data_IF_011626735149
#
_entry.id   IF_011626735149
#
_cell.length_a   1.000
_cell.length_b   1.000
_cell.length_c   1.000
_cell.angle_alpha   90.00
_cell.angle_beta   90.00
_cell.angle_gamma   90.00
#
_symmetry.space_group_name_H-M   'P 1'
#
loop_
_entity.id
_entity.type
_entity.pdbx_description
1 polymer ?
#
# COMPACT_ATOMS: atom_id res chain seq x y z
N UNK A 1 -3.38 -11.29 -26.96
CA UNK A 1 -4.77 -9.77 -26.98
C UNK A 1 -4.06 -9.37 -28.18
N UNK A 2 -4.92 -8.65 -28.94
CA UNK A 2 -4.63 -8.06 -30.30
C UNK A 2 -4.67 -6.62 -29.33
N UNK A 3 -3.51 -5.75 -29.80
CA UNK A 3 -3.69 -4.49 -28.73
C UNK A 3 -3.79 -3.62 -29.46
N UNK A 4 -4.62 -2.44 -29.90
CA UNK A 4 -5.14 -1.56 -30.13
C UNK A 4 -3.70 -0.78 -30.44
N UNK A 5 -3.40 -1.11 -31.93
CA UNK A 5 -1.82 0.17 -31.90
C UNK A 5 -1.93 1.32 -31.95
N UNK A 6 -2.94 1.97 -31.07
CA UNK A 6 -2.69 3.20 -31.04
C UNK A 6 -2.72 3.36 -29.60
N UNK A 7 -3.40 1.96 -28.79
CA UNK A 7 -2.99 2.41 -27.43
C UNK A 7 -1.67 1.56 -27.25
N UNK A 8 -1.42 1.16 -27.28
CA UNK A 8 -0.04 0.41 -27.52
C UNK A 8 1.18 0.60 -27.15
N UNK A 9 1.43 2.27 -27.57
CA UNK A 9 2.62 2.61 -27.20
C UNK A 9 2.10 4.62 -27.04
N UNK A 10 2.80 5.32 -27.66
CA UNK A 10 2.87 6.77 -26.52
C UNK A 10 1.98 7.30 -28.18
N UNK A 11 0.83 7.81 -27.64
CA UNK A 11 -0.10 8.62 -28.12
C UNK A 11 0.24 10.07 -28.34
N UNK A 12 0.57 10.57 -29.79
CA UNK A 12 0.76 12.16 -30.04
C UNK A 12 0.06 13.03 -29.48
N UNK A 13 0.61 14.13 -28.82
CA UNK A 13 -0.50 15.28 -28.23
C UNK A 13 -1.21 15.67 -28.87
N UNK A 14 -1.08 15.91 -30.33
CA UNK A 14 -2.65 16.03 -30.92
C UNK A 14 -3.68 15.20 -30.99
N UNK A 15 -3.65 14.13 -30.45
CA UNK A 15 -4.82 13.61 -29.98
C UNK A 15 -5.10 13.59 -28.67
N UNK A 16 -4.79 14.13 -27.43
CA UNK A 16 -5.52 14.86 -26.38
C UNK A 16 -6.49 14.97 -26.33
N UNK A 17 -6.87 15.96 -26.78
CA UNK A 17 -8.10 16.87 -27.22
C UNK A 17 -9.24 15.64 -27.38
N UNK A 18 -8.99 14.17 -28.28
CA UNK A 18 -9.51 13.71 -28.76
C UNK A 18 -9.51 11.99 -27.93
N UNK A 19 -9.07 11.90 -27.01
CA UNK A 19 -8.47 11.03 -26.00
C UNK A 19 -10.06 10.48 -25.67
N UNK A 20 -10.49 11.03 -25.03
CA UNK A 20 -12.22 10.54 -24.42
C UNK A 20 -12.60 9.74 -25.15
N UNK A 21 -13.00 10.46 -26.26
CA UNK A 21 -14.12 9.62 -28.12
C UNK A 21 -13.10 8.56 -28.06
N UNK A 22 -11.92 8.52 -28.17
CA UNK A 22 -10.81 6.99 -28.53
C UNK A 22 -11.27 6.06 -27.76
N UNK A 23 -10.98 6.61 -26.37
CA UNK A 23 -11.13 5.38 -25.55
C UNK A 23 -12.38 4.89 -25.62
N UNK A 24 -13.48 5.54 -25.75
CA UNK A 24 -14.95 5.18 -25.58
C UNK A 24 -15.17 4.52 -26.53
N UNK A 25 -14.56 4.80 -28.18
CA UNK A 25 -14.90 4.20 -29.10
C UNK A 25 -14.40 2.94 -28.84
N UNK A 26 -12.90 2.64 -28.79
CA UNK A 26 -12.66 1.23 -28.10
C UNK A 26 -13.46 0.45 -27.33
N UNK A 27 -13.94 1.00 -25.96
CA UNK A 27 -14.13 0.15 -24.81
C UNK A 27 -15.62 0.17 -25.60
N UNK A 28 -16.22 0.50 -26.61
CA UNK A 28 -17.85 0.52 -26.92
C UNK A 28 -17.43 -0.71 -28.04
N UNK A 29 -16.58 -0.85 -28.66
CA UNK A 29 -16.13 -1.90 -29.86
C UNK A 29 -15.85 -3.01 -28.89
N UNK A 30 -14.81 -3.21 -27.74
CA UNK A 30 -14.33 -4.28 -27.10
C UNK A 30 -15.69 -4.75 -26.12
N UNK A 31 -16.19 -4.03 -25.96
CA UNK A 31 -17.67 -4.22 -25.40
C UNK A 31 -18.91 -5.24 -25.86
N UNK A 32 -18.93 -4.79 -27.11
CA UNK A 32 -20.27 -5.54 -28.35
C UNK A 32 -19.36 -6.46 -28.87
N UNK A 33 -17.97 -6.50 -29.54
CA UNK A 33 -17.47 -7.26 -30.19
C UNK A 33 -16.66 -8.70 -29.53
N UNK A 34 -16.38 -8.87 -28.37
CA UNK A 34 -15.65 -9.53 -26.91
C UNK A 34 -16.47 -10.15 -26.19
N UNK A 35 -16.45 -11.35 -26.23
CA UNK A 35 -16.73 -11.78 -24.50
C UNK A 35 -16.42 -11.17 -23.54
N UNK A 36 -17.45 -11.37 -22.26
CA UNK A 36 -16.31 -10.66 -21.56
C UNK A 36 -15.52 -11.31 -20.42
N UNK A 37 -14.47 -10.60 -20.25
CA UNK A 37 -13.24 -10.86 -19.65
C UNK A 37 -13.59 -11.87 -18.68
N UNK A 38 -14.64 -11.55 -17.53
CA UNK A 38 -14.87 -12.58 -16.44
C UNK A 38 -16.43 -11.96 -16.07
N UNK A 39 -17.16 -13.29 -15.92
CA UNK A 39 -18.49 -13.24 -15.57
C UNK A 39 -19.13 -12.75 -13.94
N UNK A 40 -17.84 -12.98 -13.14
CA UNK A 40 -18.33 -12.18 -11.82
C UNK A 40 -19.37 -13.26 -11.45
N UNK A 41 -19.60 -14.12 -11.37
CA UNK A 41 -20.96 -14.71 -10.73
C UNK A 41 -20.52 -16.34 -9.94
N UNK A 42 -19.23 -16.49 -9.82
CA UNK A 42 -19.30 -17.56 -9.33
C UNK A 42 -19.52 -17.36 -7.59
N UNK A 43 -19.38 -18.40 -6.67
CA UNK A 43 -20.11 -17.65 -5.77
C UNK A 43 -18.54 -17.24 -4.87
N UNK A 44 -17.47 -17.33 -4.88
CA UNK A 44 -16.65 -17.07 -4.84
C UNK A 44 -16.36 -15.38 -4.79
N UNK A 45 -16.76 -14.98 -6.26
CA UNK A 45 -17.02 -13.60 -6.53
C UNK A 45 -18.40 -12.66 -5.81
N UNK A 46 -19.00 -13.51 -5.36
CA UNK A 46 -19.94 -12.73 -4.22
C UNK A 46 -19.78 -12.57 -2.93
N UNK A 47 -19.45 -13.88 -2.38
CA UNK A 47 -17.89 -13.69 -1.35
C UNK A 47 -17.50 -12.54 -1.26
N UNK A 48 -16.46 -12.56 -1.80
CA UNK A 48 -15.42 -11.16 -2.29
C UNK A 48 -16.17 -9.75 -2.19
N UNK A 49 -17.68 -9.91 -2.92
CA UNK A 49 -17.82 -8.69 -3.03
C UNK A 49 -19.05 -8.58 -1.65
N UNK A 50 -19.51 -9.12 -1.24
CA UNK A 50 -19.55 -9.08 -0.19
C UNK A 50 -18.58 -8.46 0.95
N UNK A 51 -17.57 -9.35 1.15
CA UNK A 51 -16.34 -8.72 2.02
C UNK A 51 -15.92 -7.24 1.95
N UNK A 52 -15.73 -7.00 0.70
CA UNK A 52 -15.79 -5.51 -0.26
C UNK A 52 -16.79 -4.39 0.37
N UNK A 53 -17.51 -4.92 0.22
CA UNK A 53 -19.05 -4.20 0.69
C UNK A 53 -19.03 -4.11 2.06
N UNK A 54 -18.87 -4.77 2.94
CA UNK A 54 -18.47 -4.74 4.38
C UNK A 54 -17.39 -3.96 4.73
N UNK A 55 -16.59 -4.03 4.30
CA UNK A 55 -14.98 -3.02 4.16
C UNK A 55 -15.45 -1.77 4.19
N UNK A 56 -15.93 -1.88 2.96
CA UNK A 56 -16.56 -0.10 2.66
C UNK A 56 -17.31 0.70 3.77
N UNK A 57 -18.41 -0.01 4.10
CA UNK A 57 -19.45 0.36 5.35
C UNK A 57 -18.77 0.22 6.92
N UNK A 58 -17.45 -0.21 6.61
CA UNK A 58 -16.62 -0.29 8.34
C UNK A 58 -16.50 1.08 8.78
N UNK A 59 -16.36 2.02 9.78
CA UNK A 59 -15.85 2.91 10.31
C UNK A 59 -14.80 2.08 11.19
N UNK A 60 -13.98 2.52 10.83
CA UNK A 60 -11.96 2.66 11.63
C UNK A 60 -11.87 3.03 13.04
N UNK A 61 -12.35 2.38 13.83
CA UNK A 61 -11.98 2.44 15.52
C UNK A 61 -11.16 3.37 15.41
N UNK A 62 -9.51 2.91 14.69
CA UNK A 62 -8.41 3.77 14.75
C UNK A 62 -8.39 5.08 14.81
N UNK A 63 -9.27 5.36 12.77
CA UNK A 63 -9.27 6.60 12.56
C UNK A 63 -9.73 7.33 13.80
N UNK A 64 -11.05 7.10 14.35
CA UNK A 64 -11.59 7.90 15.26
C UNK A 64 -10.90 7.83 16.70
N UNK A 65 -10.00 7.36 17.17
CA UNK A 65 -9.29 7.40 18.23
C UNK A 65 -8.14 8.36 17.76
N UNK A 66 -7.24 8.69 16.49
CA UNK A 66 -6.37 9.46 15.87
C UNK A 66 -7.07 10.90 15.83
N UNK A 67 -8.19 10.67 15.58
CA UNK A 67 -9.39 12.39 15.36
C UNK A 67 -9.43 12.84 16.71
N UNK A 68 -9.77 11.99 17.51
CA UNK A 68 -10.11 12.35 19.14
C UNK A 68 -8.92 13.04 19.49
N UNK A 69 -8.08 12.35 19.20
CA UNK A 69 -6.63 12.80 19.94
C UNK A 69 -6.37 11.95 20.88
N UNK A 70 -7.13 10.62 21.08
CA UNK A 70 -6.79 9.52 22.56
C UNK A 70 -5.63 9.22 22.70
N UNK A 71 -5.01 8.86 21.17
CA UNK A 71 -3.82 8.61 20.80
C UNK A 71 -2.64 9.58 20.57
N UNK A 72 -2.82 11.05 21.02
CA UNK A 72 -1.70 12.09 20.29
C UNK A 72 -0.97 12.06 21.65
N UNK A 73 -0.81 11.52 22.43
CA UNK A 73 0.10 12.21 23.83
C UNK A 73 1.32 11.64 23.18
N UNK A 74 2.40 12.05 23.49
CA UNK A 74 3.70 11.11 22.87
C UNK A 74 4.65 10.48 24.02
N UNK A 75 3.61 10.68 25.45
CA UNK A 75 4.13 9.79 26.62
C UNK A 75 3.99 8.22 26.26
N UNK A 76 2.60 7.76 25.19
CA UNK A 76 1.92 6.66 25.36
C UNK A 76 2.98 5.47 24.14
N UNK A 77 3.85 6.17 23.44
CA UNK A 77 4.90 5.29 22.51
C UNK A 77 6.10 5.79 22.29
N UNK A 78 6.59 4.02 22.63
CA UNK A 78 7.89 3.86 22.80
C UNK A 78 8.45 3.59 21.33
N UNK A 79 9.80 4.35 21.21
CA UNK A 79 10.39 4.56 19.37
C UNK A 79 10.76 2.78 19.76
N UNK A 80 10.93 2.40 18.38
CA UNK A 80 11.68 1.32 18.20
C UNK A 80 12.83 1.61 17.48
N UNK A 81 14.28 1.42 18.29
CA UNK A 81 15.08 1.31 17.43
C UNK A 81 16.15 0.18 17.02
N UNK A 82 15.94 0.06 15.66
CA UNK A 82 16.35 -1.28 15.47
C UNK A 82 15.00 -2.42 15.64
N UNK A 83 15.18 -2.75 14.10
CA UNK A 83 13.78 -3.79 14.50
C UNK A 83 14.54 -5.17 14.61
N UNK A 84 14.47 -5.19 15.66
CA UNK A 84 15.58 -6.46 16.51
C UNK A 84 14.75 -7.94 16.17
N UNK A 85 15.65 -9.01 15.95
CA UNK A 85 15.02 -10.27 15.33
C UNK A 85 13.47 -10.46 15.95
N UNK A 86 13.27 -10.30 17.61
CA UNK A 86 12.26 -10.40 17.83
C UNK A 86 10.83 -9.75 18.21
N UNK A 87 11.73 -8.55 17.60
CA UNK A 87 10.46 -7.78 17.18
C UNK A 87 8.75 -8.33 16.79
N UNK A 88 7.65 -8.29 17.72
CA UNK A 88 6.79 -9.06 17.56
C UNK A 88 5.85 -8.59 16.36
N UNK A 89 5.65 -8.86 15.37
CA UNK A 89 4.88 -8.68 14.58
C UNK A 89 4.51 -9.73 13.03
N UNK A 90 3.04 -9.64 13.05
CA UNK A 90 3.07 -10.98 12.49
C UNK A 90 3.55 -11.02 10.58
N UNK A 91 4.23 -12.34 10.77
CA UNK A 91 4.37 -12.57 8.86
C UNK A 91 3.52 -12.31 8.01
N UNK A 92 3.64 -11.37 7.01
CA UNK A 92 2.74 -11.24 6.17
C UNK A 92 2.73 -11.88 4.55
N UNK A 93 2.37 -12.67 4.19
CA UNK A 93 2.34 -13.54 2.95
C UNK A 93 1.96 -12.19 2.00
N UNK A 94 2.68 -11.81 0.85
CA UNK A 94 2.59 -11.60 -0.60
C UNK A 94 0.87 -11.79 -0.62
N UNK A 95 0.20 -12.95 -1.05
CA UNK A 95 -0.72 -13.34 -1.27
C UNK A 95 -1.51 -12.32 0.07
N UNK A 96 -1.81 -12.49 1.32
CA UNK A 96 -2.36 -11.69 2.36
C UNK A 96 -2.22 -9.90 1.83
N UNK A 97 -1.06 -9.23 1.55
CA UNK A 97 -0.99 -7.97 0.76
C UNK A 97 -2.11 -8.07 -0.02
N UNK A 98 -1.45 -8.57 -1.05
CA UNK A 98 -2.49 -8.57 -2.45
C UNK A 98 -3.79 -8.13 -2.45
N UNK A 99 -4.53 -9.17 -1.45
CA UNK A 99 -6.00 -9.45 -0.74
C UNK A 99 -6.33 -8.39 0.09
N UNK A 100 -5.44 -7.78 1.03
CA UNK A 100 -5.35 -6.84 1.99
C UNK A 100 -5.27 -5.54 0.86
N UNK A 101 -4.37 -5.00 0.08
CA UNK A 101 -4.17 -4.40 -0.51
C UNK A 101 -5.26 -3.49 -1.61
N UNK A 102 -6.39 -5.06 -2.42
CA UNK A 102 -7.28 -4.81 -2.98
C UNK A 102 -6.31 -5.11 -4.18
N UNK A 103 -5.09 -5.63 -4.56
CA UNK A 103 -4.96 -5.92 -6.13
C UNK A 103 -3.43 -5.00 -5.69
N UNK A 104 -1.96 -5.61 -6.77
CA UNK A 104 -0.83 -5.17 -6.87
C UNK A 104 -0.13 -4.06 -6.72
N UNK A 105 -0.60 -3.31 -7.32
CA UNK A 105 -0.47 -1.45 -7.42
C UNK A 105 0.27 -1.16 -6.34
N UNK A 106 -0.30 -1.14 -5.14
CA UNK A 106 0.61 -0.33 -3.99
C UNK A 106 1.68 -1.48 -3.43
N UNK A 107 1.25 -3.18 -3.51
CA UNK A 107 2.96 -3.88 -3.22
C UNK A 107 3.92 -3.36 -4.15
N UNK A 108 3.57 -3.18 -5.38
CA UNK A 108 4.67 -2.48 -6.65
C UNK A 108 5.49 -1.37 -6.54
N UNK A 109 4.66 -0.87 -5.58
CA UNK A 109 5.48 0.88 -5.43
C UNK A 109 6.23 0.84 -3.68
N UNK A 110 5.88 -0.49 -2.88
CA UNK A 110 6.23 -0.70 -1.55
C UNK A 110 8.01 -0.74 -1.37
N UNK A 111 8.24 -1.13 -2.60
CA UNK A 111 9.93 -1.48 -2.56
C UNK A 111 10.36 0.11 -2.87
N UNK A 112 10.00 0.64 -3.80
CA UNK A 112 10.69 2.33 -4.17
C UNK A 112 10.24 3.02 -3.43
N UNK A 113 8.92 3.19 -2.65
CA UNK A 113 8.87 4.18 -1.59
C UNK A 113 9.81 3.63 0.44
N UNK A 114 9.73 2.62 0.43
CA UNK A 114 10.79 1.97 1.56
C UNK A 114 12.40 2.19 1.15
N UNK A 115 12.83 2.03 -0.15
CA UNK A 115 14.10 2.40 -0.81
C UNK A 115 14.40 4.02 -0.17
N UNK A 116 13.29 5.05 -0.91
CA UNK A 116 13.09 6.27 -0.73
C UNK A 116 12.76 6.60 0.57
N UNK A 117 12.06 6.03 1.12
CA UNK A 117 12.07 6.65 2.62
C UNK A 117 13.56 6.14 4.01
N UNK A 118 14.18 4.89 3.26
CA UNK A 118 15.53 4.59 4.04
C UNK A 118 16.63 5.67 3.60
N UNK A 119 16.88 6.02 2.19
CA UNK A 119 17.65 6.18 1.47
C UNK A 119 17.51 8.03 2.33
N UNK A 120 16.55 8.78 2.71
CA UNK A 120 16.72 9.97 3.36
C UNK A 120 16.47 9.89 4.93
N UNK A 121 16.84 8.82 5.80
CA UNK A 121 16.24 8.33 7.05
C UNK A 121 17.49 8.14 7.45
N UNK A 122 18.62 7.86 7.18
CA UNK A 122 19.98 6.97 7.62
C UNK A 122 19.72 5.54 7.37
N UNK A 123 18.68 4.90 6.91
CA UNK A 123 18.47 3.59 6.71
C UNK A 123 17.58 3.26 7.30
N UNK A 124 16.91 3.71 8.15
CA UNK A 124 15.82 3.45 9.02
C UNK A 124 14.50 4.22 9.02
N UNK A 125 13.62 3.27 9.45
CA UNK A 125 12.17 3.88 9.54
C UNK A 125 12.30 4.30 11.27
N UNK A 126 11.31 5.21 11.46
CA UNK A 126 11.04 5.44 12.41
C UNK A 126 9.65 5.05 13.30
N UNK A 127 10.09 3.75 14.02
CA UNK A 127 8.42 2.84 14.43
C UNK A 127 8.68 3.18 15.79
N UNK A 128 7.25 3.31 16.31
CA UNK A 128 6.30 3.62 17.32
C UNK A 128 5.40 2.74 17.89
N UNK A 129 5.91 1.74 19.03
CA UNK A 129 5.06 1.09 19.56
C UNK A 129 3.89 2.15 20.72
N UNK A 130 2.99 1.30 20.77
CA UNK A 130 1.94 2.05 21.82
C UNK A 130 2.54 1.19 23.80
N UNK A 131 2.71 2.18 24.21
CA UNK A 131 2.80 1.70 25.32
C UNK A 131 1.94 1.06 25.99
N UNK A 132 0.84 1.15 26.17
CA UNK A 132 -0.24 0.26 26.84
C UNK A 132 -0.86 -0.98 26.00
N UNK A 133 -0.29 -1.11 24.92
CA UNK A 133 -0.94 -2.52 24.09
C UNK A 133 0.14 -2.88 22.95
N UNK A 134 0.70 -3.58 22.97
CA UNK A 134 1.94 -3.94 21.53
C UNK A 134 1.88 -4.19 20.81
N UNK A 135 0.23 -4.34 20.41
CA UNK A 135 -0.52 -4.22 18.90
C UNK A 135 -0.78 -3.28 17.95
N UNK A 136 -0.16 -2.13 18.53
CA UNK A 136 -0.45 -0.65 18.19
C UNK A 136 0.95 -0.40 17.61
N UNK A 137 1.11 -0.38 16.09
CA UNK A 137 2.37 0.35 15.54
C UNK A 137 2.15 1.33 14.68
N UNK A 138 2.77 2.58 14.99
CA UNK A 138 2.83 3.78 14.36
C UNK A 138 3.80 3.93 13.94
N UNK A 139 4.22 4.79 12.42
CA UNK A 139 5.27 4.89 11.53
C UNK A 139 5.49 6.32 11.29
N UNK A 140 6.21 7.06 10.68
CA UNK A 140 5.75 8.42 9.84
C UNK A 140 6.53 8.26 8.67
N UNK A 141 5.73 8.58 7.46
CA UNK A 141 6.72 8.49 6.50
C UNK A 141 6.36 9.68 5.10
N UNK A 142 6.93 10.21 4.76
CA UNK A 142 7.28 11.29 3.80
C UNK A 142 6.04 11.01 2.86
N UNK A 143 5.38 12.14 1.78
CA UNK A 143 4.80 12.10 1.27
C UNK A 143 5.27 12.19 -0.46
N UNK A 144 4.63 11.53 -1.21
CA UNK A 144 5.34 11.19 -2.53
C UNK A 144 5.43 12.27 -3.39
N UNK A 145 4.16 13.07 -3.13
CA UNK A 145 4.53 14.76 -3.51
C UNK A 145 5.15 15.94 -3.34
N UNK A 146 5.54 15.25 -1.72
CA UNK A 146 6.25 16.26 -1.02
C UNK A 146 7.43 15.82 -0.03
N UNK A 147 8.37 16.32 -0.32
CA UNK A 147 9.41 16.55 0.52
C UNK A 147 9.16 17.13 1.88
N UNK A 148 8.41 17.81 2.46
CA UNK A 148 7.85 18.62 3.29
C UNK A 148 7.16 17.51 4.19
N UNK A 149 6.31 17.46 3.36
CA UNK A 149 4.57 16.74 4.43
C UNK A 149 5.44 15.31 4.82
N UNK A 150 5.14 15.02 5.96
CA UNK A 150 5.08 13.95 7.04
C UNK A 150 3.58 13.71 7.12
N UNK A 151 3.19 12.21 6.73
CA UNK A 151 1.80 11.59 7.79
C UNK A 151 2.31 10.42 8.07
N UNK A 152 1.65 10.83 9.43
CA UNK A 152 2.08 9.66 10.44
C UNK A 152 1.11 8.41 10.20
N UNK A 153 0.89 7.27 10.44
CA UNK A 153 0.14 6.34 10.01
C UNK A 153 0.09 5.46 11.10
N UNK A 154 -0.80 4.67 11.85
CA UNK A 154 -1.21 3.55 12.68
C UNK A 154 -1.51 2.08 11.90
N UNK A 155 -1.35 1.28 12.31
CA UNK A 155 -1.42 0.07 12.01
C UNK A 155 -1.39 -0.66 14.00
N UNK A 156 -3.21 -1.32 13.57
CA UNK A 156 -3.32 -2.40 14.55
C UNK A 156 -3.15 -3.88 14.13
N UNK A 157 -3.09 -4.42 14.80
CA UNK A 157 -2.27 -6.21 14.54
C UNK A 157 -2.39 -6.85 15.54
N UNK A 158 -2.56 -8.03 15.23
CA UNK A 158 -2.46 -9.19 16.31
C UNK A 158 -1.65 -10.46 15.75
N UNK A 159 -0.81 -10.87 16.77
CA UNK A 159 0.24 -11.67 16.31
C UNK A 159 -0.61 -13.11 16.47
N UNK A 160 -1.41 -13.52 17.37
CA UNK A 160 -2.04 -14.62 17.40
C UNK A 160 -3.18 -15.48 16.77
N UNK A 161 -3.45 -14.27 15.46
CA UNK A 161 -4.38 -14.52 14.63
C UNK A 161 -3.60 -14.26 13.44
N UNK A 162 -3.45 -15.89 13.02
CA UNK A 162 -2.86 -16.11 11.14
C UNK A 162 -3.88 -15.87 10.16
N UNK A 163 -5.01 -15.80 10.31
CA UNK A 163 -5.96 -15.69 9.71
C UNK A 163 -5.95 -14.09 9.10
N UNK A 164 -6.49 -13.56 10.19
CA UNK A 164 -6.86 -11.83 9.63
C UNK A 164 -5.53 -11.21 10.37
N UNK A 165 -4.20 -11.40 10.79
CA UNK A 165 -3.36 -10.27 11.51
C UNK A 165 -3.26 -9.35 11.29
N UNK A 166 -4.00 -8.02 10.57
CA UNK A 166 -3.64 -6.63 10.46
C UNK A 166 -5.53 -6.19 10.90
N UNK A 167 -5.84 -6.31 12.10
CA UNK A 167 -7.31 -5.53 12.40
C UNK A 167 -7.69 -4.24 11.95
N UNK A 168 -7.14 -3.45 11.90
CA UNK A 168 -6.76 -1.93 11.62
C UNK A 168 -6.29 -0.98 11.16
N UNK A 169 -6.54 -0.03 10.14
CA UNK A 169 -5.33 1.07 9.92
C UNK A 169 -5.38 2.09 9.59
N UNK A 170 -5.28 3.11 9.91
CA UNK A 170 -5.15 4.96 9.48
C UNK A 170 -3.96 5.53 9.13
N UNK A 171 -4.27 6.06 7.77
CA UNK A 171 -2.78 6.86 7.95
C UNK A 171 -3.85 8.57 7.49
N UNK A 172 -2.88 9.55 8.00
CA UNK A 172 -3.21 11.03 7.92
C UNK A 172 -3.25 11.07 6.05
N UNK A 173 -2.70 10.52 5.37
CA UNK A 173 -3.05 10.56 4.06
C UNK A 173 -4.34 11.06 3.31
N UNK A 174 -4.13 11.73 2.25
CA UNK A 174 -5.97 12.09 1.71
C UNK A 174 -6.41 10.84 1.85
N UNK A 175 -5.86 9.53 1.59
CA UNK A 175 -6.67 8.33 1.01
C UNK A 175 -6.55 7.28 2.14
N UNK A 176 -5.63 7.46 3.30
CA UNK A 176 -5.67 7.39 4.65
C UNK A 176 -6.96 6.46 5.45
N UNK A 177 -7.98 6.89 4.84
CA UNK A 177 -9.22 6.27 5.70
C UNK A 177 -10.17 5.39 5.02
N UNK A 178 -8.97 5.29 3.96
CA UNK A 178 -9.88 3.77 2.98
C UNK A 178 -10.04 2.41 4.12
N UNK A 179 -10.92 2.06 4.23
CA UNK A 179 -11.36 0.33 4.52
C UNK A 179 -10.87 -0.96 3.31
N UNK A 180 -11.26 -0.16 2.60
CA UNK A 180 -11.18 -1.17 1.03
C UNK A 180 -9.80 -0.88 0.52
N UNK A 181 -8.78 -1.82 0.75
CA UNK A 181 -7.33 -1.27 0.38
C UNK A 181 -6.81 -0.86 1.43
N UNK A 182 -5.53 -0.09 0.94
CA UNK A 182 -4.85 0.92 1.26
C UNK A 182 -4.29 1.82 0.62
N UNK A 183 -3.85 3.20 1.20
CA UNK A 183 -2.53 3.91 0.49
C UNK A 183 -1.15 3.43 0.56
N UNK A 184 -0.52 3.87 0.05
CA UNK A 184 0.92 3.75 -0.57
C UNK A 184 1.45 3.46 0.89
N UNK A 185 1.56 4.32 1.68
CA UNK A 185 2.17 4.86 3.10
C UNK A 185 2.11 3.25 3.54
N UNK A 186 0.48 2.99 4.09
CA UNK A 186 0.51 1.53 4.64
C UNK A 186 0.60 0.40 4.02
N UNK A 187 0.62 0.47 2.80
CA UNK A 187 1.04 -0.77 2.23
C UNK A 187 2.22 -0.65 1.90
N UNK A 188 3.05 0.26 2.31
CA UNK A 188 4.83 0.13 2.10
C UNK A 188 5.10 0.15 3.88
N UNK A 189 5.07 0.43 4.33
CA UNK A 189 4.59 -0.38 5.86
C UNK A 189 4.51 -2.11 6.50
N UNK A 190 3.66 -1.67 6.01
CA UNK A 190 2.90 -3.64 5.77
C UNK A 190 3.93 -4.39 4.71
N UNK A 191 4.44 -4.11 3.73
CA UNK A 191 4.89 -5.01 3.07
C UNK A 191 6.61 -5.05 3.77
N UNK A 192 7.17 -3.98 4.38
CA UNK A 192 8.57 -3.68 4.76
C UNK A 192 8.63 -4.68 5.99
N UNK A 193 7.77 -4.42 6.96
CA UNK A 193 7.65 -5.02 8.21
C UNK A 193 7.20 -6.39 7.96
N UNK A 194 5.88 -6.66 7.86
CA UNK A 194 5.83 -7.78 7.43
C UNK A 194 6.24 -9.14 6.45
N UNK A 195 7.00 -8.74 5.53
CA UNK A 195 7.45 -9.60 4.63
C UNK A 195 8.83 -9.17 4.08
N UNK A 196 9.49 -7.97 3.59
CA UNK A 196 10.60 -7.53 2.89
C UNK A 196 11.93 -8.13 4.09
N UNK A 197 11.45 -8.17 4.81
CA UNK A 197 12.96 -7.92 6.57
C UNK A 197 12.56 -9.69 6.32
N UNK A 198 11.82 -10.32 6.13
CA UNK A 198 11.96 -11.81 6.22
C UNK A 198 12.31 -12.45 5.05
N UNK A 199 12.77 -11.63 4.16
CA UNK A 199 13.09 -12.77 2.64
C UNK A 199 14.63 -11.83 2.59
N UNK A 200 15.39 -11.36 3.31
CA UNK A 200 16.58 -10.44 3.29
C UNK A 200 16.84 -9.76 2.27
N UNK A 201 15.58 -9.30 1.99
CA UNK A 201 15.20 -7.78 1.20
C UNK A 201 16.51 -6.35 1.81
N UNK A 202 17.57 -6.04 1.21
CA UNK A 202 18.36 -5.26 1.09
C UNK A 202 17.86 -4.19 0.52
N UNK A 203 17.43 -2.74 1.29
CA UNK A 203 17.70 -1.66 -0.17
C UNK A 203 19.10 -0.96 -0.93
N UNK A 204 18.73 -1.24 -2.22
CA UNK A 204 19.50 -0.98 -2.77
C UNK A 204 20.80 0.19 -2.78
N UNK A 205 21.99 -0.15 -2.81
CA UNK A 205 22.94 0.83 -1.75
C UNK A 205 22.88 2.49 -3.24
N UNK A 206 24.11 3.12 -2.60
CA UNK A 206 24.01 4.27 -3.52
C UNK A 206 24.75 4.09 -4.47
N UNK A 207 25.81 2.61 -4.89
CA UNK A 207 26.31 1.99 -5.59
C UNK A 207 25.58 1.12 -6.88
N UNK A 208 24.48 0.70 -6.52
CA UNK A 208 23.58 0.25 -7.46
C UNK A 208 22.80 1.16 -8.37
N UNK A 209 22.33 2.42 -8.40
CA UNK A 209 21.63 3.21 -8.65
C UNK A 209 22.71 3.47 -9.80
N UNK A 210 23.89 3.54 -9.15
CA UNK A 210 25.33 3.76 -10.49
C UNK A 210 24.97 3.29 -11.48
N UNK A 211 25.07 1.42 -11.18
CA UNK A 211 25.04 0.64 -12.14
C UNK A 211 23.42 1.01 -13.23
N UNK A 212 22.71 1.18 -12.61
CA UNK A 212 21.21 1.32 -13.32
C UNK A 212 21.37 2.10 -14.39
N UNK A 213 22.02 2.62 -14.09
CA UNK A 213 21.75 3.88 -14.96
C UNK A 213 22.93 4.10 -16.10
N UNK A 214 23.96 3.23 -15.61
CA UNK A 214 25.01 2.73 -16.65
C UNK A 214 24.47 2.09 -17.63
N UNK A 215 23.87 0.82 -17.44
CA UNK A 215 23.27 -0.14 -18.57
C UNK A 215 22.25 0.48 -19.19
N UNK A 216 21.30 1.81 -19.15
CA UNK A 216 20.34 2.37 -19.85
C UNK A 216 21.04 3.52 -20.80
N UNK A 217 22.14 3.55 -21.25
CA UNK A 217 22.84 4.34 -21.61
C UNK A 217 23.32 3.48 -22.91
#
# INVERSE_FOLDING_TARGET
FKKWRFFSERISQDYIAYIDILVRTVAASLNKYRSRLYEGKSPEDYALANKMLLLKSRSSHLEQLIINGDLSLRKQWNNIYDIEPDFNFPYLTLDFLREYTCGIYQIKQSSSYAKAHLFNNDDQFEFQLFSSNDSLLRCRLHSKHSRTTKYYLSIQFDNDDDDDPIKDHYCQCKSGARNLGCCSHVATVLWYIGYARHISWTPPTRTDLFREKVFDC
#
